data_IF_294910969910
#
_entry.id   IF_294910969910
#
_cell.length_a   1.000
_cell.length_b   1.000
_cell.length_c   1.000
_cell.angle_alpha   90.00
_cell.angle_beta   90.00
_cell.angle_gamma   90.00
#
_symmetry.space_group_name_H-M   'P 1'
#
loop_
_entity.id
_entity.type
_entity.pdbx_description
1 polymer ?
#
# COMPACT_ATOMS: atom_id res chain seq x y z
N UNK A 1 32.48 1.26 3.16
CA UNK A 1 33.18 2.17 3.30
C UNK A 1 33.46 2.60 5.03
N UNK A 2 34.38 1.87 5.94
CA UNK A 2 34.19 2.15 7.60
C UNK A 2 34.21 3.34 7.84
N UNK A 3 34.87 4.74 7.11
CA UNK A 3 34.44 5.99 8.03
C UNK A 3 32.86 6.01 7.71
N UNK A 4 32.38 5.49 6.62
CA UNK A 4 30.41 5.56 6.97
C UNK A 4 29.83 4.74 7.87
N UNK A 5 30.11 4.01 7.42
CA UNK A 5 29.43 3.04 8.64
C UNK A 5 29.68 3.15 9.80
N UNK A 6 31.34 3.28 10.11
CA UNK A 6 32.01 3.78 11.85
C UNK A 6 30.98 4.98 12.56
N UNK A 7 31.05 6.09 11.70
CA UNK A 7 29.77 7.04 11.75
C UNK A 7 28.42 7.33 11.88
N UNK A 8 27.95 6.21 11.02
CA UNK A 8 26.63 6.07 11.42
C UNK A 8 26.45 4.64 12.56
N UNK A 9 27.23 3.44 12.89
CA UNK A 9 26.70 2.07 13.87
C UNK A 9 28.12 2.33 15.27
N UNK A 10 28.36 3.55 15.61
CA UNK A 10 29.06 3.81 16.67
C UNK A 10 28.17 3.86 17.65
N UNK A 11 28.09 3.21 18.96
CA UNK A 11 26.96 3.27 19.74
C UNK A 11 27.27 4.88 20.42
N UNK A 12 26.70 5.66 20.65
CA UNK A 12 27.41 6.46 21.96
C UNK A 12 27.13 6.72 23.34
N UNK A 13 26.31 5.59 23.71
CA UNK A 13 26.09 5.46 25.25
C UNK A 13 27.30 4.40 25.59
N UNK A 14 28.12 4.15 24.76
CA UNK A 14 29.25 3.60 24.44
C UNK A 14 30.93 3.84 24.88
N UNK A 15 31.49 3.51 25.88
CA UNK A 15 32.96 4.65 25.84
C UNK A 15 33.78 4.15 24.90
N UNK A 16 33.71 2.89 24.85
CA UNK A 16 34.78 2.09 23.90
C UNK A 16 34.51 2.26 22.49
N UNK A 17 33.03 2.69 22.27
CA UNK A 17 32.87 2.88 20.85
C UNK A 17 33.09 4.31 20.48
N UNK A 18 33.26 5.04 21.33
CA UNK A 18 33.23 6.76 21.39
C UNK A 18 34.72 6.62 20.83
N UNK A 19 35.86 6.05 21.96
CA UNK A 19 37.19 6.00 21.89
C UNK A 19 37.52 5.34 20.76
N UNK A 20 36.76 4.19 19.94
CA UNK A 20 37.58 4.03 18.60
C UNK A 20 36.90 4.71 17.27
N UNK A 21 36.05 5.45 17.73
CA UNK A 21 35.72 6.13 16.75
C UNK A 21 36.73 7.66 16.75
N UNK A 22 37.34 8.11 17.70
CA UNK A 22 38.43 9.21 17.86
C UNK A 22 39.42 8.38 16.73
N UNK A 23 40.10 7.48 17.55
CA UNK A 23 41.55 6.63 17.03
C UNK A 23 41.23 6.87 15.47
N UNK A 24 40.63 6.47 15.33
CA UNK A 24 39.91 6.17 13.67
C UNK A 24 39.63 7.30 12.61
N UNK A 25 39.78 8.69 13.57
CA UNK A 25 39.16 9.80 12.80
C UNK A 25 37.54 9.80 11.99
N UNK A 26 37.04 8.96 12.85
CA UNK A 26 35.55 9.06 12.51
C UNK A 26 34.55 10.34 13.52
N UNK A 27 34.20 10.23 12.21
CA UNK A 27 33.18 11.61 12.93
C UNK A 27 31.66 11.12 12.54
N UNK A 28 30.38 10.92 14.01
CA UNK A 28 29.31 10.66 13.99
C UNK A 28 29.04 11.45 13.22
N UNK A 29 27.59 10.30 12.19
CA UNK A 29 26.41 11.08 11.94
C UNK A 29 25.41 10.67 12.40
N UNK A 30 24.42 12.28 12.35
CA UNK A 30 23.04 11.99 13.21
C UNK A 30 22.11 11.90 12.60
N UNK A 31 22.07 12.03 11.02
CA UNK A 31 20.35 11.78 10.41
C UNK A 31 21.75 11.03 8.93
N UNK A 32 20.47 10.13 8.70
CA UNK A 32 20.78 9.13 7.38
C UNK A 32 19.34 9.54 6.68
N UNK A 33 19.60 10.19 5.24
CA UNK A 33 18.27 10.40 4.70
C UNK A 33 18.84 9.80 3.30
N UNK A 34 18.17 8.59 3.29
CA UNK A 34 18.62 7.67 2.27
C UNK A 34 16.91 7.36 1.14
N UNK A 35 17.30 7.07 0.20
CA UNK A 35 15.40 6.55 -0.52
C UNK A 35 16.25 5.79 -1.33
N UNK A 36 16.29 4.25 -2.07
CA UNK A 36 16.66 3.15 -3.05
C UNK A 36 16.28 4.09 -4.07
N UNK A 37 16.91 3.45 -5.12
CA UNK A 37 16.80 3.70 -6.51
C UNK A 37 15.73 2.64 -6.82
N UNK A 38 14.91 3.29 -7.88
CA UNK A 38 13.07 2.67 -8.34
C UNK A 38 13.65 1.44 -8.98
N UNK A 39 13.94 0.47 -8.58
CA UNK A 39 14.26 -1.05 -9.29
C UNK A 39 12.75 -1.56 -10.11
N UNK A 40 11.59 -0.79 -9.27
CA UNK A 40 10.42 -1.34 -9.63
C UNK A 40 10.27 -0.42 -10.95
N UNK A 41 10.63 0.79 -11.11
CA UNK A 41 10.41 1.24 -12.45
C UNK A 41 11.44 0.85 -13.52
N UNK A 42 12.70 0.83 -12.87
CA UNK A 42 13.69 0.13 -14.18
C UNK A 42 12.72 -1.56 -14.85
N UNK A 43 12.38 -2.15 -13.69
CA UNK A 43 11.61 -3.25 -14.54
C UNK A 43 10.28 -3.03 -15.22
N UNK A 44 10.05 -2.05 -15.13
CA UNK A 44 8.37 -1.36 -16.30
C UNK A 44 8.36 -0.89 -17.89
N UNK A 45 9.71 -0.18 -17.17
CA UNK A 45 10.65 0.73 -18.59
C UNK A 45 11.60 -0.01 -19.45
N UNK A 46 12.29 -1.04 -18.96
CA UNK A 46 13.25 -1.77 -19.82
C UNK A 46 13.17 -3.27 -19.60
N UNK A 47 13.35 -4.47 -20.92
CA UNK A 47 13.23 -5.61 -20.83
C UNK A 47 14.95 -6.24 -20.60
N UNK A 48 15.66 -5.24 -20.69
CA UNK A 48 16.92 -5.59 -20.39
C UNK A 48 17.30 -5.77 -19.26
N UNK A 49 18.05 -7.27 -19.10
CA UNK A 49 18.34 -7.82 -18.05
C UNK A 49 19.60 -7.31 -17.55
N UNK A 50 21.02 -6.95 -18.31
CA UNK A 50 21.64 -6.31 -17.66
C UNK A 50 21.67 -4.90 -17.07
N UNK A 51 20.94 -3.90 -17.94
CA UNK A 51 20.27 -2.75 -17.37
C UNK A 51 19.48 -2.82 -15.67
N UNK A 52 18.67 -3.80 -15.41
CA UNK A 52 17.75 -4.18 -14.56
C UNK A 52 18.96 -4.78 -13.35
N UNK A 53 20.22 -5.43 -13.83
CA UNK A 53 20.59 -5.87 -12.68
C UNK A 53 21.91 -5.34 -12.09
N UNK A 54 22.24 -4.06 -13.24
CA UNK A 54 23.09 -3.22 -12.78
C UNK A 54 21.88 -1.72 -11.69
N UNK A 55 21.14 -1.67 -11.82
CA UNK A 55 20.16 -0.63 -11.15
C UNK A 55 19.53 -1.13 -9.60
N UNK A 56 20.41 -2.03 -8.80
CA UNK A 56 20.73 -3.21 -7.58
C UNK A 56 21.24 -2.24 -7.18
N UNK A 57 21.13 -1.48 -5.86
CA UNK A 57 21.58 -0.89 -5.34
C UNK A 57 21.95 -1.54 -3.79
N UNK A 58 23.17 -1.97 -4.00
CA UNK A 58 23.83 -2.66 -2.94
C UNK A 58 24.21 -0.79 -1.78
N UNK A 59 24.41 -0.10 -1.42
CA UNK A 59 24.93 0.85 -0.82
C UNK A 59 24.11 1.80 -0.15
N UNK A 60 22.70 1.91 -1.16
CA UNK A 60 21.59 2.20 0.10
C UNK A 60 20.77 1.63 1.11
N UNK A 61 20.52 -0.04 1.08
CA UNK A 61 20.05 -0.64 1.72
C UNK A 61 21.34 -0.63 2.90
N UNK A 62 22.05 -1.02 2.31
CA UNK A 62 23.38 -1.03 3.76
C UNK A 62 23.57 0.05 4.57
N UNK A 63 23.20 1.49 4.18
CA UNK A 63 23.20 2.80 4.81
C UNK A 63 22.03 2.78 5.88
N UNK A 64 21.23 2.33 5.10
CA UNK A 64 19.61 2.02 5.68
C UNK A 64 19.77 1.43 6.74
N UNK A 65 20.04 0.04 6.61
CA UNK A 65 20.18 -0.81 7.85
C UNK A 65 20.64 -0.96 9.17
N UNK A 66 22.10 -0.09 8.29
CA UNK A 66 22.90 0.35 9.41
C UNK A 66 22.46 1.47 10.45
N UNK A 67 21.70 2.43 10.17
CA UNK A 67 21.41 3.59 10.80
C UNK A 67 20.28 3.30 11.54
N UNK A 68 18.88 2.53 10.83
CA UNK A 68 18.26 1.60 11.53
C UNK A 68 18.51 1.16 12.71
N UNK A 69 19.73 0.04 12.43
CA UNK A 69 20.14 -0.67 13.77
C UNK A 69 20.68 0.17 15.21
N UNK A 70 21.24 1.34 14.34
CA UNK A 70 21.75 2.59 15.52
C UNK A 70 20.80 3.94 15.64
N UNK A 71 19.02 3.27 15.61
CA UNK A 71 18.43 4.16 15.47
C UNK A 71 18.35 4.76 17.15
N UNK A 72 18.68 4.67 17.99
CA UNK A 72 18.99 5.71 19.39
C UNK A 72 20.05 6.09 19.44
N UNK A 73 21.11 6.41 18.48
CA UNK A 73 22.01 7.56 17.87
C UNK A 73 21.97 8.19 16.74
N UNK A 74 20.64 7.85 15.72
CA UNK A 74 20.67 8.17 14.25
C UNK A 74 19.55 7.86 13.57
N UNK A 75 19.06 9.35 12.94
CA UNK A 75 17.67 8.89 12.38
C UNK A 75 17.58 8.49 11.17
N UNK A 76 17.00 8.02 10.85
CA UNK A 76 16.75 7.57 9.38
C UNK A 76 15.55 7.70 8.62
N UNK A 77 15.28 8.41 7.56
CA UNK A 77 14.56 8.66 6.50
C UNK A 77 14.91 8.13 5.29
N UNK A 78 13.69 7.26 4.89
CA UNK A 78 13.51 6.73 3.23
C UNK A 78 12.38 7.13 2.70
N UNK A 79 12.03 7.79 3.27
CA UNK A 79 10.45 8.32 2.40
C UNK A 79 10.57 9.82 2.08
N UNK A 80 10.82 10.54 1.33
CA UNK A 80 9.99 11.79 1.29
C UNK A 80 9.01 12.48 2.19
N UNK A 81 7.61 11.73 2.39
CA UNK A 81 6.57 12.26 2.73
C UNK A 81 6.98 12.65 4.44
N UNK A 82 8.19 12.23 4.98
CA UNK A 82 8.24 12.45 6.06
C UNK A 82 8.99 13.42 6.44
N UNK A 83 9.24 14.39 5.41
CA UNK A 83 10.61 15.74 5.87
C UNK A 83 9.56 16.48 6.32
N UNK A 84 8.57 17.36 6.29
CA UNK A 84 7.91 18.08 7.02
C UNK A 84 7.97 17.65 8.24
N UNK A 85 7.18 16.31 8.79
CA UNK A 85 7.06 16.10 10.33
C UNK A 85 8.25 16.06 10.75
N UNK A 86 9.13 15.59 10.28
CA UNK A 86 10.68 15.80 10.49
C UNK A 86 11.44 16.93 11.30
N UNK A 87 11.01 18.17 10.55
CA UNK A 87 11.80 18.96 10.19
C UNK A 87 10.81 20.09 11.49
N UNK A 88 9.56 19.81 11.95
CA UNK A 88 8.92 19.97 13.13
C UNK A 88 9.25 18.77 13.91
N UNK A 89 9.12 18.00 14.17
CA UNK A 89 9.79 17.56 15.31
C UNK A 89 11.23 18.05 15.89
N UNK A 90 12.44 18.32 14.82
CA UNK A 90 13.18 18.71 15.27
C UNK A 90 13.55 20.15 15.73
N UNK A 91 12.29 21.00 15.15
CA UNK A 91 12.16 22.53 15.80
C UNK A 91 11.51 22.32 16.77
N UNK A 92 10.61 21.37 17.40
CA UNK A 92 10.22 21.30 18.35
C UNK A 92 11.20 20.76 19.75
N UNK A 93 12.02 20.39 19.27
CA UNK A 93 12.90 19.86 20.14
C UNK A 93 12.52 17.98 20.41
N UNK A 94 11.73 17.48 19.59
CA UNK A 94 10.95 16.27 19.88
C UNK A 94 11.38 14.82 19.58
N UNK A 95 12.50 15.11 19.21
CA UNK A 95 13.69 13.63 18.26
C UNK A 95 13.93 13.02 19.61
N UNK A 96 12.69 12.14 20.43
CA UNK A 96 13.22 11.10 21.16
C UNK A 96 13.15 10.03 20.69
N UNK A 97 13.32 8.54 21.55
CA UNK A 97 14.21 7.21 21.17
C UNK A 97 12.74 6.66 20.55
N UNK A 98 11.26 7.21 20.87
CA UNK A 98 9.84 6.53 20.35
C UNK A 98 9.83 6.39 18.87
N UNK A 99 10.68 8.29 18.32
CA UNK A 99 10.28 8.75 17.26
C UNK A 99 11.33 7.93 16.57
N UNK A 100 12.85 8.21 16.83
CA UNK A 100 13.95 7.24 15.36
C UNK A 100 13.12 5.91 15.72
N UNK A 101 12.48 5.31 16.70
CA UNK A 101 12.54 3.99 16.68
C UNK A 101 11.07 3.76 15.43
N UNK A 102 10.02 4.17 15.48
CA UNK A 102 9.59 4.32 14.27
C UNK A 102 10.12 4.79 12.76
N UNK A 103 10.88 5.58 12.74
CA UNK A 103 11.52 5.65 11.74
C UNK A 103 12.36 4.29 11.55
N UNK A 104 12.83 4.05 12.47
CA UNK A 104 13.30 2.01 12.35
C UNK A 104 12.79 1.25 11.32
N UNK A 105 11.23 1.45 12.03
CA UNK A 105 10.55 0.11 11.65
C UNK A 105 10.34 0.59 10.12
N UNK A 106 10.17 1.93 9.55
CA UNK A 106 9.89 2.20 8.31
C UNK A 106 10.91 2.05 7.36
N UNK A 107 12.13 1.87 7.92
CA UNK A 107 13.48 1.70 7.31
C UNK A 107 13.64 0.34 7.05
N UNK A 108 13.23 -0.72 7.81
CA UNK A 108 13.15 -2.25 7.89
C UNK A 108 11.79 -2.72 6.69
N UNK A 109 10.98 -1.48 7.11
CA UNK A 109 9.80 -2.34 5.44
C UNK A 109 10.28 -1.68 4.48
N UNK A 110 11.02 -0.31 4.21
CA UNK A 110 11.23 -0.33 2.70
C UNK A 110 12.25 -0.80 2.09
N UNK A 111 13.45 -1.50 2.98
CA UNK A 111 14.22 -2.58 2.68
C UNK A 111 13.94 -4.20 2.41
N UNK A 112 12.74 -4.44 3.03
CA UNK A 112 12.50 -5.68 2.73
C UNK A 112 11.59 -5.89 1.59
N UNK A 113 10.78 -4.48 1.67
CA UNK A 113 9.84 -4.11 0.16
C UNK A 113 10.82 -4.29 -0.68
N UNK A 114 12.05 -3.29 -0.86
CA UNK A 114 12.78 -3.47 -2.37
C UNK A 114 13.26 -5.12 -2.35
N UNK A 115 13.99 -5.81 -1.04
CA UNK A 115 14.35 -6.73 -2.11
C UNK A 115 13.15 -7.90 -2.24
N UNK A 116 12.22 -8.18 -1.59
CA UNK A 116 11.07 -8.88 -1.67
C UNK A 116 10.62 -8.33 -3.70
N UNK A 117 10.86 -7.40 -4.10
CA UNK A 117 10.70 -6.63 -5.34
C UNK A 117 12.07 -7.49 -5.56
N UNK A 118 13.03 -7.53 -5.81
CA UNK A 118 14.17 -8.26 -6.41
C UNK A 118 13.65 -9.44 -6.67
N UNK A 119 13.31 -10.35 -5.41
CA UNK A 119 13.47 -11.64 -5.51
C UNK A 119 12.10 -11.96 -6.72
N UNK A 120 10.72 -10.93 -6.48
CA UNK A 120 9.88 -11.50 -6.84
C UNK A 120 10.10 -11.29 -8.59
N UNK A 121 10.66 -10.61 -9.07
CA UNK A 121 10.86 -10.27 -10.36
C UNK A 121 12.04 -11.12 -10.80
N UNK A 122 12.83 -11.83 -10.23
CA UNK A 122 13.87 -12.85 -10.73
C UNK A 122 12.74 -14.43 -10.88
N UNK A 123 12.22 -14.63 -10.36
CA UNK A 123 11.30 -15.92 -10.29
C UNK A 123 10.24 -15.72 -10.93
N UNK A 124 9.96 -14.08 -11.70
CA UNK A 124 9.31 -14.23 -12.53
C UNK A 124 9.72 -14.19 -14.08
N UNK A 125 11.21 -14.16 -14.20
CA UNK A 125 11.70 -13.96 -15.46
C UNK A 125 12.47 -15.69 -15.53
N UNK A 126 12.88 -16.25 -14.41
CA UNK A 126 13.15 -17.92 -14.31
C UNK A 126 12.85 -18.92 -14.36
N UNK A 127 11.12 -18.37 -13.82
CA UNK A 127 10.84 -19.77 -12.80
C UNK A 127 9.27 -19.35 -13.14
N UNK A 128 8.79 -18.84 -13.94
CA UNK A 128 7.32 -18.64 -14.59
C UNK A 128 6.74 -18.16 -13.29
N UNK A 129 7.01 -17.24 -12.08
CA UNK A 129 6.48 -16.63 -11.22
C UNK A 129 6.26 -17.29 -9.85
N UNK A 130 6.14 -19.02 -9.86
CA UNK A 130 6.26 -19.76 -9.09
C UNK A 130 7.41 -20.22 -8.34
N UNK A 131 8.56 -19.39 -8.35
CA UNK A 131 9.56 -19.31 -7.50
C UNK A 131 9.72 -20.19 -6.02
N UNK A 132 10.83 -20.47 -5.12
CA UNK A 132 11.25 -21.09 -4.16
C UNK A 132 10.94 -20.29 -3.42
N UNK A 133 10.54 -19.38 -3.35
CA UNK A 133 10.26 -17.77 -1.90
C UNK A 133 8.93 -17.11 -2.90
N UNK A 134 8.00 -16.91 -2.40
CA UNK A 134 7.15 -15.89 -2.82
C UNK A 134 6.76 -14.47 -1.48
N UNK A 135 6.85 -13.51 -1.95
CA UNK A 135 6.85 -12.37 -1.22
C UNK A 135 5.41 -12.09 -1.59
N UNK A 136 4.06 -11.59 -0.49
CA UNK A 136 2.75 -10.67 -1.19
C UNK A 136 3.36 -9.69 -0.08
N UNK A 137 3.60 -8.24 -0.44
CA UNK A 137 3.92 -7.28 0.22
C UNK A 137 2.89 -5.97 0.34
N UNK A 138 2.36 -5.88 0.90
CA UNK A 138 0.87 -4.98 1.04
C UNK A 138 1.37 -3.90 1.64
N UNK A 139 1.06 -2.42 1.17
CA UNK A 139 1.25 -1.30 2.32
C UNK A 139 -0.50 -0.89 2.35
N UNK A 140 -0.25 -0.47 3.83
CA UNK A 140 -2.11 -0.10 4.73
C UNK A 140 -2.26 0.86 4.17
N UNK A 141 -3.93 0.91 3.57
CA UNK A 141 -4.47 1.88 3.24
C UNK A 141 -5.29 2.85 4.26
N UNK A 142 -6.05 1.65 4.99
CA UNK A 142 -6.62 1.92 6.57
C UNK A 142 -6.97 0.72 7.44
N UNK A 143 -7.39 1.00 8.42
CA UNK A 143 -8.02 0.30 9.55
C UNK A 143 -9.43 0.32 8.92
N UNK A 144 -10.07 -0.68 9.12
CA UNK A 144 -11.69 -1.33 9.27
C UNK A 144 -12.01 -1.01 10.54
N UNK A 145 -13.31 -1.12 11.13
CA UNK A 145 -13.82 -1.07 12.40
C UNK A 145 -13.74 -2.11 12.84
N UNK A 146 -13.59 -3.35 11.86
CA UNK A 146 -13.85 -4.41 12.34
C UNK A 146 -13.60 -5.86 11.39
N UNK A 147 -13.10 -7.21 11.60
CA UNK A 147 -13.24 -7.78 10.11
C UNK A 147 -14.46 -8.37 9.71
N UNK A 148 -14.52 -9.56 9.37
CA UNK A 148 -15.66 -10.17 8.64
C UNK A 148 -16.90 -9.78 10.39
N UNK A 149 -16.56 -9.99 11.20
CA UNK A 149 -17.16 -9.99 12.58
C UNK A 149 -16.89 -8.75 13.30
N UNK A 150 -17.83 -8.59 13.97
CA UNK A 150 -17.66 -7.18 15.27
C UNK A 150 -16.54 -7.53 16.46
N UNK A 151 -16.03 -8.93 16.76
CA UNK A 151 -15.12 -9.58 17.22
C UNK A 151 -13.47 -9.31 16.72
N UNK A 152 -13.46 -8.99 15.72
CA UNK A 152 -12.20 -8.91 14.30
C UNK A 152 -11.59 -7.89 14.35
N UNK A 153 -10.63 -7.82 13.90
CA UNK A 153 -9.50 -6.90 13.67
C UNK A 153 -9.40 -6.86 12.39
N UNK A 154 -9.70 -5.75 11.58
CA UNK A 154 -9.26 -5.84 10.00
C UNK A 154 -8.66 -4.65 9.07
N UNK A 155 -8.04 -4.75 8.45
CA UNK A 155 -7.54 -3.42 7.55
C UNK A 155 -7.34 -3.76 6.35
N UNK A 156 -7.64 -2.71 5.10
CA UNK A 156 -7.25 -2.72 4.01
C UNK A 156 -5.91 -2.51 3.62
N UNK A 157 -5.28 -3.27 2.31
CA UNK A 157 -3.76 -3.15 2.31
C UNK A 157 -3.72 -3.46 0.68
N UNK A 158 -2.97 -2.85 0.09
CA UNK A 158 -2.85 -2.49 -1.31
C UNK A 158 -1.38 -3.20 -2.04
N UNK A 159 -1.44 -3.55 -3.27
CA UNK A 159 -0.75 -3.34 -4.18
C UNK A 159 -0.15 -2.11 -5.24
N UNK A 160 0.89 -1.25 -5.05
CA UNK A 160 0.98 -0.38 -6.33
C UNK A 160 0.13 0.63 -6.19
N UNK A 161 -0.37 1.10 -5.02
CA UNK A 161 -1.47 2.17 -4.47
C UNK A 161 -3.08 2.10 -5.46
N UNK A 162 -3.29 0.77 -5.86
CA UNK A 162 -4.49 0.77 -6.54
C UNK A 162 -5.72 1.05 -5.80
N UNK A 163 -5.49 0.83 -4.33
CA UNK A 163 -6.86 1.83 -3.64
C UNK A 163 -6.85 3.48 -4.07
N UNK A 164 -5.48 3.77 -3.17
CA UNK A 164 -5.58 5.02 -3.16
C UNK A 164 -5.71 5.76 -4.57
N UNK A 165 -5.03 5.39 -5.27
CA UNK A 165 -4.92 6.05 -6.66
C UNK A 165 -6.38 5.88 -7.36
N UNK A 166 -7.08 5.11 -7.53
CA UNK A 166 -8.32 4.93 -7.98
C UNK A 166 -9.63 5.09 -7.56
N UNK A 167 -9.62 4.75 -6.08
CA UNK A 167 -10.96 4.78 -5.14
C UNK A 167 -10.87 5.93 -4.24
N UNK A 168 -12.06 6.92 -4.32
CA UNK A 168 -12.45 7.87 -3.59
C UNK A 168 -13.99 7.64 -3.17
N UNK A 169 -14.15 7.40 -1.13
CA UNK A 169 -14.96 7.84 -0.56
C UNK A 169 -15.98 8.97 -0.50
N UNK A 170 -17.04 9.46 -1.24
CA UNK A 170 -17.33 10.38 -1.60
C UNK A 170 -18.20 10.02 -0.14
N UNK A 171 -19.02 9.20 0.40
CA UNK A 171 -19.90 9.87 1.68
C UNK A 171 -20.03 8.21 2.08
N UNK A 172 -19.40 8.35 3.52
CA UNK A 172 -19.23 7.14 4.68
C UNK A 172 -17.74 6.09 4.43
N UNK A 173 -17.91 5.38 5.00
CA UNK A 173 -16.50 4.62 5.34
C UNK A 173 -16.67 2.96 4.91
N UNK A 174 -15.75 2.50 4.30
CA UNK A 174 -16.22 0.98 4.15
C UNK A 174 -15.93 -0.18 5.01
N UNK A 175 -17.16 -0.96 5.55
CA UNK A 175 -16.57 -1.94 6.21
C UNK A 175 -16.01 -3.00 5.38
N UNK A 176 -15.14 -3.99 6.39
CA UNK A 176 -14.31 -5.09 5.53
C UNK A 176 -15.56 -6.09 4.63
N UNK A 177 -16.60 -6.73 5.22
CA UNK A 177 -17.59 -7.04 3.99
C UNK A 177 -18.01 -6.30 2.90
N UNK A 178 -17.65 -4.91 2.76
CA UNK A 178 -18.16 -3.81 1.75
C UNK A 178 -16.87 -4.41 0.95
N UNK A 179 -15.60 -3.97 1.23
CA UNK A 179 -14.79 -4.14 0.34
C UNK A 179 -14.65 -5.71 -0.07
N UNK A 180 -15.32 -6.57 0.16
CA UNK A 180 -15.29 -8.02 -0.49
C UNK A 180 -16.62 -8.01 -1.38
N UNK A 181 -17.69 -7.19 -0.83
CA UNK A 181 -18.95 -7.02 -1.89
C UNK A 181 -18.50 -6.17 -3.14
N UNK A 182 -17.97 -5.16 -2.78
CA UNK A 182 -17.50 -3.88 -4.08
C UNK A 182 -15.98 -4.90 -5.01
N UNK A 183 -15.13 -5.86 -4.60
CA UNK A 183 -14.28 -6.08 -5.26
C UNK A 183 -15.19 -7.28 -6.42
N UNK A 184 -16.29 -8.06 -5.95
CA UNK A 184 -17.12 -8.77 -5.91
C UNK A 184 -18.13 -7.75 -7.65
N UNK A 185 -19.07 -6.95 -7.03
CA UNK A 185 -19.89 -6.26 -7.68
C UNK A 185 -18.68 -5.72 -8.89
N UNK A 186 -17.49 -5.01 -8.56
CA UNK A 186 -16.79 -4.33 -9.55
C UNK A 186 -16.36 -4.84 -10.80
N UNK A 187 -16.18 -6.22 -10.59
CA UNK A 187 -15.00 -7.41 -11.41
C UNK A 187 -16.60 -7.55 -12.42
N UNK A 188 -17.43 -7.76 -11.89
CA UNK A 188 -18.81 -8.33 -12.91
C UNK A 188 -19.03 -7.14 -13.27
N UNK A 189 -19.27 -6.32 -12.82
CA UNK A 189 -19.35 -4.84 -13.98
C UNK A 189 -18.43 -4.19 -15.08
N UNK A 190 -17.19 -4.36 -15.02
CA UNK A 190 -16.22 -4.05 -15.64
C UNK A 190 -16.05 -5.25 -16.47
N UNK A 191 -16.29 -6.33 -16.83
CA UNK A 191 -16.08 -7.54 -17.69
C UNK A 191 -16.70 -7.30 -18.82
N UNK A 192 -17.50 -5.73 -18.86
CA UNK A 192 -18.02 -6.06 -20.42
C UNK A 192 -17.75 -5.08 -20.87
N UNK A 193 -16.43 -4.37 -21.21
CA UNK A 193 -15.99 -3.29 -21.94
C UNK A 193 -16.74 -1.85 -21.51
N UNK A 194 -17.30 -1.30 -22.86
CA UNK A 194 -18.30 0.46 -21.99
C UNK A 194 -19.88 -0.11 -22.25
N UNK A 195 -20.29 -1.38 -21.90
CA UNK A 195 -21.34 -1.69 -21.86
C UNK A 195 -22.31 -1.43 -20.63
N UNK A 196 -23.63 -0.43 -20.48
CA UNK A 196 -24.00 0.07 -19.58
C UNK A 196 -24.61 -1.12 -18.68
N UNK A 197 -23.28 -1.77 -17.76
CA UNK A 197 -23.42 -2.92 -16.75
C UNK A 197 -23.91 -2.74 -15.39
N UNK A 198 -24.94 -3.20 -14.90
CA UNK A 198 -24.97 -2.84 -13.26
C UNK A 198 -25.27 -4.04 -12.90
N UNK A 199 -24.13 -4.47 -11.49
CA UNK A 199 -24.31 -5.67 -10.94
C UNK A 199 -24.48 -5.30 -9.38
N UNK A 200 -25.50 -5.72 -8.50
CA UNK A 200 -26.04 -6.00 -7.23
C UNK A 200 -25.52 -7.39 -6.84
N UNK A 201 -24.93 -7.19 -5.57
CA UNK A 201 -23.88 -8.24 -4.72
C UNK A 201 -24.57 -8.65 -3.47
N UNK A 202 -24.63 -9.31 -2.55
CA UNK A 202 -25.10 -9.18 -1.13
C UNK A 202 -23.94 -10.34 -0.52
N UNK A 203 -23.20 -10.37 0.38
CA UNK A 203 -22.08 -11.11 0.88
C UNK A 203 -21.63 -12.49 -0.06
N UNK A 204 -20.68 -11.95 -0.65
CA UNK A 204 -20.44 -12.11 -1.84
C UNK A 204 -20.83 -12.91 -3.28
N UNK A 205 -22.40 -12.99 -3.45
CA UNK A 205 -23.04 -13.27 -4.25
C UNK A 205 -23.72 -12.63 -5.17
N UNK A 206 -23.58 -12.73 -6.17
CA UNK A 206 -24.39 -11.67 -7.33
C UNK A 206 -25.93 -12.32 -6.62
N UNK A 207 -26.63 -10.94 -6.85
CA UNK A 207 -28.66 -11.10 -6.77
C UNK A 207 -28.69 -10.31 -7.65
N UNK A 208 -28.25 -9.77 -8.68
CA UNK A 208 -29.10 -9.15 -9.52
C UNK A 208 -27.71 -8.50 -10.49
N UNK A 209 -27.67 -8.83 -11.62
CA UNK A 209 -27.27 -8.46 -13.15
C UNK A 209 -28.08 -8.34 -14.25
N UNK A 210 -27.04 -7.18 -15.07
CA UNK A 210 -28.18 -6.62 -16.12
C UNK A 210 -27.24 -5.78 -17.06
N UNK A 211 -27.45 -5.92 -18.57
CA UNK A 211 -26.88 -4.95 -19.41
C UNK A 211 -28.12 -4.62 -20.15
N UNK A 212 -28.84 -3.09 -20.04
CA UNK A 212 -29.79 -2.61 -21.28
C UNK A 212 -29.17 -1.56 -21.97
N UNK A 213 -30.11 -0.79 -22.61
CA UNK A 213 -29.96 0.34 -23.20
C UNK A 213 -28.93 1.77 -22.69
N UNK A 214 -29.66 1.68 -21.39
CA UNK A 214 -28.66 2.72 -20.48
C UNK A 214 -28.84 2.18 -18.97
N UNK A 215 -27.82 2.79 -18.31
CA UNK A 215 -28.05 2.62 -16.74
C UNK A 215 -29.08 2.33 -15.30
N UNK A 216 -30.15 3.20 -16.01
CA UNK A 216 -31.42 3.04 -15.45
C UNK A 216 -32.28 2.23 -15.87
N UNK A 217 -32.24 1.77 -17.06
CA UNK A 217 -32.69 0.24 -17.22
C UNK A 217 -31.98 -0.71 -16.81
N UNK A 218 -30.77 -0.56 -16.97
CA UNK A 218 -29.77 -1.87 -16.12
C UNK A 218 -30.33 -1.74 -15.09
N UNK A 219 -30.08 -1.07 -14.30
CA UNK A 219 -30.27 -1.00 -12.79
C UNK A 219 -31.99 -1.93 -12.50
N UNK A 220 -33.03 -0.94 -12.95
CA UNK A 220 -33.81 -1.83 -12.86
C UNK A 220 -34.30 -3.45 -13.42
N UNK A 221 -33.67 -3.74 -14.44
CA UNK A 221 -33.60 -5.35 -14.81
C UNK A 221 -32.59 -6.18 -13.61
N UNK A 222 -31.32 -5.54 -13.39
CA UNK A 222 -31.26 -6.15 -12.19
C UNK A 222 -31.61 -6.70 -10.81
N UNK A 223 -32.22 -5.45 -10.71
CA UNK A 223 -33.12 -5.81 -9.09
C UNK A 223 -34.69 -6.24 -9.48
N UNK A 224 -34.86 -6.39 -10.61
CA UNK A 224 -35.67 -7.77 -10.78
C UNK A 224 -36.04 -8.80 -10.59
N UNK A 225 -33.81 -9.22 -10.65
CA UNK A 225 -33.81 -10.95 -10.70
C UNK A 225 -34.35 -11.25 -8.70
N UNK A 226 -33.69 -10.69 -7.93
CA UNK A 226 -34.34 -10.65 -6.65
C UNK A 226 -34.13 -9.87 -5.79
N UNK A 227 -35.22 -8.88 -5.95
CA UNK A 227 -35.58 -7.99 -4.80
C UNK A 227 -35.30 -8.22 -3.58
N UNK A 228 -35.59 -9.04 -2.75
CA UNK A 228 -35.51 -9.14 -1.49
C UNK A 228 -33.70 -9.04 -1.21
N UNK A 229 -33.33 -10.39 -2.27
CA UNK A 229 -31.66 -9.86 -1.76
C UNK A 229 -30.65 -8.72 -1.91
N UNK A 230 -31.68 -7.98 -3.21
CA UNK A 230 -31.07 -6.58 -3.27
C UNK A 230 -31.49 -5.75 -2.11
N UNK A 231 -32.13 -5.97 -1.47
CA UNK A 231 -31.67 -4.92 0.17
C UNK A 231 -31.15 -5.10 0.96
N UNK A 232 -30.03 -3.77 0.92
CA UNK A 232 -28.76 -3.92 1.84
C UNK A 232 -27.65 -4.10 0.83
N UNK A 233 -27.89 -4.41 -0.45
CA UNK A 233 -26.63 -5.17 -1.14
C UNK A 233 -25.73 -4.00 -1.81
N UNK A 234 -25.17 -4.49 -2.56
CA UNK A 234 -23.37 -3.66 -3.00
C UNK A 234 -24.10 -3.20 -4.53
N UNK A 235 -23.78 -2.31 -5.20
CA UNK A 235 -23.86 -1.60 -6.25
C UNK A 235 -23.01 -1.49 -7.35
N UNK A 236 -22.30 -2.20 -7.93
CA UNK A 236 -21.97 -1.74 -8.83
C UNK A 236 -21.77 -0.81 -10.44
N UNK A 237 -21.41 -0.19 -10.93
CA UNK A 237 -21.86 1.01 -11.82
C UNK A 237 -20.58 0.79 -12.99
N UNK A 238 -21.16 0.18 -14.13
CA UNK A 238 -19.88 0.59 -15.07
C UNK A 238 -20.51 1.80 -16.04
N UNK A 239 -19.87 3.04 -15.44
CA UNK A 239 -20.24 4.54 -15.99
C UNK A 239 -20.86 5.71 -15.13
N UNK A 240 -21.57 6.39 -15.68
CA UNK A 240 -21.50 7.92 -14.48
C UNK A 240 -23.53 7.14 -14.02
N UNK A 241 -23.29 7.51 -12.34
CA UNK A 241 -24.31 7.80 -11.64
C UNK A 241 -24.53 9.05 -11.68
N UNK A 242 -25.88 9.41 -12.38
CA UNK A 242 -26.31 10.32 -12.48
C UNK A 242 -27.65 10.94 -11.66
N UNK A 243 -28.65 12.00 -11.64
CA UNK A 243 -29.71 11.99 -10.62
C UNK A 243 -30.29 10.98 -11.14
N UNK A 244 -31.07 10.49 -12.19
CA UNK A 244 -31.98 10.01 -12.59
C UNK A 244 -31.29 8.49 -11.45
N UNK A 245 -30.52 7.77 -12.03
CA UNK A 245 -30.40 6.37 -11.59
C UNK A 245 -30.14 6.67 -10.18
N UNK A 246 -29.59 7.48 -9.62
CA UNK A 246 -29.62 8.14 -7.67
C UNK A 246 -30.99 8.09 -7.15
N UNK A 247 -31.80 8.83 -7.97
CA UNK A 247 -32.91 8.63 -7.50
C UNK A 247 -33.94 7.52 -7.77
N UNK A 248 -33.54 6.52 -8.39
CA UNK A 248 -34.07 5.02 -8.54
C UNK A 248 -33.40 4.21 -7.73
N UNK A 249 -32.35 4.43 -7.62
CA UNK A 249 -31.80 3.61 -6.24
C UNK A 249 -32.41 3.98 -5.14
N UNK A 250 -32.26 5.46 -4.52
CA UNK A 250 -32.67 5.26 -3.43
C UNK A 250 -34.29 5.33 -3.16
N UNK A 251 -34.97 4.48 -3.72
CA UNK A 251 -36.18 3.93 -3.42
C UNK A 251 -36.07 2.40 -2.61
N UNK A 252 -34.67 1.95 -2.52
CA UNK A 252 -34.51 0.66 -1.89
C UNK A 252 -33.73 1.19 -1.09
N UNK A 253 -33.06 0.42 -0.07
CA UNK A 253 -31.76 0.59 0.91
C UNK A 253 -30.60 -0.13 0.43
N UNK A 254 -29.55 0.30 0.04
CA UNK A 254 -28.35 -0.25 -0.76
C UNK A 254 -27.20 0.11 0.79
N UNK A 255 -26.36 -0.58 0.52
CA UNK A 255 -25.10 -0.25 1.59
C UNK A 255 -24.17 0.44 1.07
N UNK A 256 -23.82 0.44 0.10
CA UNK A 256 -22.75 0.72 -1.32
C UNK A 256 -23.24 0.59 -2.53
N UNK A 257 -22.52 2.12 -3.14
CA UNK A 257 -22.94 2.37 -4.40
C UNK A 257 -21.36 2.63 -4.82
#
# INVERSE_FOLDING_TARGET
>A
HPKIHGGILHKRSDENHIKQAKENEILGIDLVCVNLYPFKKTTIMSDDFDEIIENIDIGGPAMIRSAAKNYKDVMVLCDPLDYEKVIETLKKGQNDENFRLNLMIKAYEHTANYDAYIANYMNERFNGGFGASKFIVGQKVFDTKYGENPHQKGALYEFDAFFSANFKALKGEASFNNLTDINAALNLASSFDKAPAIAIVKHGNPCGFAIKENLVQSYMHALKCDSVSAYGGVVAINGTLDEALANKINEIYVEVI
#
